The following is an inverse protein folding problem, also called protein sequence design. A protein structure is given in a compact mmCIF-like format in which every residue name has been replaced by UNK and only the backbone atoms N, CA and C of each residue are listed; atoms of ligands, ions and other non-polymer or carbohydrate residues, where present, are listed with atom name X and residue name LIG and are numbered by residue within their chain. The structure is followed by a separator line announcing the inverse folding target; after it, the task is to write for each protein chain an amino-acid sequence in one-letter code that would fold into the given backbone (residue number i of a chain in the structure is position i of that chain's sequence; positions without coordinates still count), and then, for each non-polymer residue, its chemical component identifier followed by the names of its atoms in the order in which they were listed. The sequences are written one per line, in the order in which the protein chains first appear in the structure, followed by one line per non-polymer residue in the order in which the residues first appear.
data_IF_546447677188
#
_entry.id   IF_546447677188
#
_cell.length_a   1.000
_cell.length_b   1.000
_cell.length_c   1.000
_cell.angle_alpha   90.00
_cell.angle_beta   90.00
_cell.angle_gamma   90.00
#
_symmetry.space_group_name_H-M   'P 1'
#
loop_
_entity.id
_entity.type
_entity.pdbx_description
1 polymer ?
#
# COMPACT_ATOMS: atom_id res chain seq x y z
N UNK A 1 5.85 56.31 5.16
CA UNK A 1 5.04 54.44 5.22
C UNK A 1 4.66 54.70 6.66
N UNK A 2 3.13 54.29 6.66
CA UNK A 2 2.32 54.37 8.25
C UNK A 2 3.12 53.29 9.21
N UNK A 3 3.21 53.63 9.76
CA UNK A 3 3.37 51.96 11.16
C UNK A 3 2.60 51.41 11.25
N UNK A 4 2.98 50.18 11.59
CA UNK A 4 1.79 48.99 11.32
C UNK A 4 1.01 49.24 12.60
N UNK A 5 -0.16 48.81 12.67
CA UNK A 5 -1.13 48.73 13.50
C UNK A 5 -0.76 47.93 14.76
N UNK A 6 -1.40 47.78 16.00
CA UNK A 6 -0.93 46.98 16.94
C UNK A 6 -1.36 46.08 16.36
N UNK A 7 -2.30 45.59 16.18
CA UNK A 7 -3.22 44.71 15.58
C UNK A 7 -2.68 43.24 14.92
N UNK A 8 -1.24 44.23 13.42
CA UNK A 8 -0.73 43.64 12.27
C UNK A 8 0.75 43.61 13.40
N UNK A 9 1.03 44.34 14.27
CA UNK A 9 2.47 43.90 15.24
C UNK A 9 1.80 42.19 15.77
N UNK A 10 0.68 42.44 16.98
CA UNK A 10 0.76 41.27 17.86
C UNK A 10 0.01 40.37 16.65
N UNK A 11 -0.20 39.86 15.71
CA UNK A 11 -0.54 38.60 14.48
C UNK A 11 0.90 38.34 13.76
N UNK A 12 1.98 39.71 13.86
CA UNK A 12 3.15 38.51 13.51
C UNK A 12 4.39 38.24 14.58
N UNK A 13 3.73 38.92 15.98
CA UNK A 13 4.71 37.90 17.35
C UNK A 13 3.98 37.06 17.19
N UNK A 14 2.72 36.13 16.77
CA UNK A 14 2.02 34.98 16.44
C UNK A 14 2.71 34.15 15.87
N UNK A 15 2.99 34.65 14.29
CA UNK A 15 3.34 34.04 13.22
C UNK A 15 4.93 33.87 13.93
N UNK A 16 6.25 34.74 14.55
CA UNK A 16 6.83 34.38 15.08
C UNK A 16 7.47 32.97 15.99
N UNK A 17 6.30 33.20 17.04
CA UNK A 17 5.97 32.11 18.25
C UNK A 17 5.75 30.56 17.60
N UNK A 18 5.07 30.67 16.66
CA UNK A 18 5.02 29.63 15.73
C UNK A 18 5.69 28.75 14.30
N UNK A 19 6.97 29.61 14.94
CA UNK A 19 7.56 29.61 13.51
C UNK A 19 8.89 28.33 14.46
N UNK A 20 9.39 26.94 14.02
CA UNK A 20 10.02 26.17 14.18
C UNK A 20 11.39 26.16 13.80
N UNK A 21 11.62 27.01 13.00
CA UNK A 21 13.13 27.15 12.86
C UNK A 21 13.71 28.23 13.61
N UNK A 22 12.88 29.37 14.54
CA UNK A 22 13.03 30.19 15.44
C UNK A 22 13.71 29.27 16.65
N UNK A 23 13.45 27.76 16.37
CA UNK A 23 14.09 27.03 17.99
C UNK A 23 14.91 26.25 17.48
N UNK A 24 16.24 26.06 17.91
CA UNK A 24 17.49 25.49 17.90
C UNK A 24 17.12 23.80 18.15
N UNK A 25 17.30 23.49 17.10
CA UNK A 25 17.22 21.79 17.00
C UNK A 25 18.64 20.62 17.42
N UNK A 26 18.49 21.02 18.94
CA UNK A 26 19.57 20.08 19.47
C UNK A 26 19.75 18.53 19.43
N UNK A 27 18.46 17.71 19.44
CA UNK A 27 18.20 16.88 18.66
C UNK A 27 18.34 16.12 17.24
N UNK A 28 18.66 17.11 16.12
CA UNK A 28 18.72 16.52 14.73
C UNK A 28 19.69 16.20 14.34
N UNK A 29 20.50 15.12 14.32
CA UNK A 29 21.15 14.28 13.61
C UNK A 29 21.68 15.71 12.38
N UNK A 30 22.72 16.27 12.49
CA UNK A 30 23.53 16.87 11.12
C UNK A 30 23.39 16.34 10.25
N UNK A 31 24.49 14.90 10.06
CA UNK A 31 24.63 14.20 9.21
C UNK A 31 23.56 13.79 8.39
N UNK A 32 22.33 14.13 8.60
CA UNK A 32 21.06 13.11 7.92
C UNK A 32 20.90 14.05 6.34
N UNK A 33 20.44 13.21 5.40
CA UNK A 33 19.94 13.76 4.60
C UNK A 33 18.83 13.11 4.03
N UNK A 34 18.06 14.42 3.33
CA UNK A 34 16.83 13.59 3.09
C UNK A 34 16.93 12.97 1.86
N UNK A 35 16.34 11.87 1.44
CA UNK A 35 16.23 11.40 0.44
C UNK A 35 15.09 11.56 -0.88
N UNK A 36 15.46 12.11 -2.30
CA UNK A 36 14.29 12.77 -2.99
C UNK A 36 13.67 11.89 -3.08
N UNK A 37 13.95 10.78 -3.81
CA UNK A 37 12.57 9.64 -4.00
C UNK A 37 11.47 8.99 -2.56
N UNK A 38 11.59 9.78 -1.43
CA UNK A 38 10.46 9.44 -1.20
C UNK A 38 8.72 9.58 -0.84
N UNK A 39 8.58 11.09 -1.87
CA UNK A 39 7.30 11.56 -2.06
C UNK A 39 6.47 11.06 -3.27
N UNK A 40 6.46 9.51 -2.33
CA UNK A 40 6.05 8.49 -4.12
C UNK A 40 4.58 8.80 -3.85
N UNK A 41 3.83 8.13 -5.34
CA UNK A 41 1.80 8.37 -5.13
C UNK A 41 2.04 6.67 -4.55
N UNK A 42 0.69 6.27 -4.18
CA UNK A 42 0.32 5.19 -3.77
C UNK A 42 0.14 4.09 -4.69
N UNK A 43 0.28 4.70 -6.27
CA UNK A 43 0.45 3.98 -7.67
C UNK A 43 2.08 3.66 -7.94
N UNK A 44 2.66 4.31 -7.52
CA UNK A 44 4.10 4.76 -7.68
C UNK A 44 4.64 3.07 -6.39
N UNK A 45 4.27 3.30 -5.20
CA UNK A 45 4.50 2.48 -4.33
C UNK A 45 4.20 0.99 -4.43
N UNK A 46 3.44 0.89 -5.20
CA UNK A 46 2.01 -0.26 -5.36
C UNK A 46 3.04 -0.88 -6.52
N UNK A 47 3.30 -0.11 -7.73
CA UNK A 47 4.64 -0.56 -8.56
C UNK A 47 5.66 -0.96 -7.91
N UNK A 48 6.79 -0.51 -7.08
CA UNK A 48 8.05 -0.21 -6.94
C UNK A 48 7.83 -1.94 -6.07
N UNK A 49 6.57 -2.45 -5.36
CA UNK A 49 6.43 -3.47 -4.13
C UNK A 49 6.33 -4.68 -5.08
N UNK A 50 5.61 -4.77 -6.37
CA UNK A 50 5.35 -5.81 -7.36
C UNK A 50 6.61 -5.87 -8.01
N UNK A 51 7.09 -5.07 -8.38
CA UNK A 51 9.03 -4.88 -9.07
C UNK A 51 9.52 -5.90 -8.01
N UNK A 52 9.87 -5.00 -6.70
CA UNK A 52 10.56 -6.24 -6.00
C UNK A 52 10.15 -7.36 -5.50
N UNK A 53 9.07 -8.06 -4.95
CA UNK A 53 8.35 -9.37 -5.42
C UNK A 53 9.16 -9.95 -6.45
N UNK A 54 8.64 -9.55 -7.67
CA UNK A 54 9.08 -9.98 -8.73
C UNK A 54 10.56 -10.40 -8.92
N UNK A 55 11.40 -9.48 -8.36
CA UNK A 55 13.08 -9.33 -8.11
C UNK A 55 13.49 -10.31 -7.56
N UNK A 56 12.91 -10.73 -6.27
CA UNK A 56 13.14 -11.85 -5.87
C UNK A 56 12.67 -13.08 -5.69
N UNK A 57 11.93 -13.06 -7.02
CA UNK A 57 11.49 -14.54 -7.07
C UNK A 57 12.71 -15.15 -8.09
N UNK A 58 13.56 -13.91 -8.50
CA UNK A 58 14.24 -14.30 -10.37
C UNK A 58 15.96 -14.54 -9.51
N UNK A 59 15.97 -14.04 -8.22
CA UNK A 59 17.30 -13.95 -8.08
C UNK A 59 17.69 -15.57 -6.93
N UNK A 60 16.83 -16.53 -7.22
CA UNK A 60 17.28 -17.84 -6.70
C UNK A 60 18.23 -18.42 -7.53
N UNK A 61 18.83 -18.85 -7.35
CA UNK A 61 19.97 -19.68 -9.14
C UNK A 61 19.36 -20.85 -9.12
N UNK A 62 18.70 -20.62 -10.03
CA UNK A 62 17.90 -21.78 -10.41
C UNK A 62 19.07 -22.98 -10.76
N UNK A 63 19.36 -24.28 -10.30
CA UNK A 63 20.23 -25.19 -10.52
C UNK A 63 19.91 -25.92 -11.37
N UNK A 64 20.85 -25.74 -13.05
CA UNK A 64 20.94 -26.58 -13.85
C UNK A 64 21.76 -27.99 -13.62
N UNK A 65 21.38 -29.19 -13.24
CA UNK A 65 22.19 -29.91 -12.60
C UNK A 65 23.45 -30.25 -13.59
N UNK A 66 24.80 -30.32 -13.62
CA UNK A 66 26.04 -30.09 -14.41
C UNK A 66 27.00 -30.19 -13.58
N UNK A 67 27.64 -31.13 -13.38
CA UNK A 67 29.18 -31.73 -12.76
C UNK A 67 30.42 -30.69 -13.59
N UNK A 68 31.35 -30.24 -12.83
CA UNK A 68 32.35 -29.13 -13.17
C UNK A 68 32.67 -28.33 -12.39
N UNK A 69 34.17 -28.68 -11.30
CA UNK A 69 34.90 -28.35 -10.03
C UNK A 69 34.98 -26.54 -10.59
N UNK A 70 35.67 -25.72 -9.40
CA UNK A 70 35.29 -24.64 -9.26
C UNK A 70 35.78 -24.28 -7.83
N UNK A 71 37.03 -24.13 -7.11
CA UNK A 71 36.93 -23.70 -5.98
C UNK A 71 37.24 -22.32 -5.71
N UNK A 72 36.85 -21.74 -5.11
CA UNK A 72 37.05 -20.22 -4.42
C UNK A 72 37.65 -19.76 -3.55
N UNK A 73 39.52 -19.75 -3.70
CA UNK A 73 40.29 -19.18 -2.87
C UNK A 73 39.78 -18.20 -1.71
N UNK A 74 40.44 -18.22 -0.90
CA UNK A 74 40.43 -16.89 0.06
C UNK A 74 40.77 -15.74 -0.87
N UNK A 75 40.16 -14.90 -0.56
CA UNK A 75 41.12 -13.19 -0.90
C UNK A 75 39.90 -12.18 -0.16
N UNK A 76 40.51 -11.59 0.86
CA UNK A 76 40.20 -10.78 1.56
C UNK A 76 39.88 -9.52 0.93
N UNK A 77 38.57 -8.77 0.87
CA UNK A 77 38.21 -7.49 0.81
C UNK A 77 36.79 -7.07 0.64
N UNK A 78 36.28 -6.61 1.84
CA UNK A 78 35.59 -5.90 2.58
C UNK A 78 34.59 -4.88 1.73
N UNK A 79 33.12 -5.37 2.08
CA UNK A 79 32.26 -3.93 1.19
C UNK A 79 31.19 -5.24 2.02
N UNK A 80 30.55 -4.52 2.75
CA UNK A 80 29.07 -5.19 3.75
C UNK A 80 27.93 -3.50 2.96
N UNK A 81 27.02 -4.11 2.23
CA UNK A 81 26.43 -3.08 1.49
C UNK A 81 24.83 -3.76 1.85
N UNK A 82 24.91 -4.44 3.43
CA UNK A 82 23.52 -5.15 3.52
C UNK A 82 22.82 -4.07 4.78
N UNK A 83 21.52 -3.50 3.58
CA UNK A 83 20.09 -3.14 4.59
C UNK A 83 19.76 -3.58 5.63
N UNK A 84 20.64 -3.69 6.55
CA UNK A 84 20.27 -4.32 7.82
C UNK A 84 19.06 -3.03 8.68
N UNK A 85 17.01 -3.50 8.42
CA UNK A 85 16.34 -3.26 8.89
C UNK A 85 16.42 -3.26 10.57
N UNK A 86 16.92 -2.67 10.93
CA UNK A 86 17.19 -2.95 12.68
C UNK A 86 15.85 -2.67 13.15
N UNK A 87 15.51 -3.67 14.03
CA UNK A 87 14.19 -3.75 14.84
C UNK A 87 14.11 -4.78 15.75
N UNK A 88 14.81 -5.29 16.12
CA UNK A 88 14.71 -6.41 17.40
C UNK A 88 15.78 -7.01 18.43
N UNK A 89 15.90 -6.00 19.81
CA UNK A 89 16.51 -6.24 20.89
C UNK A 89 15.88 -7.33 21.46
N UNK A 90 16.63 -8.46 21.37
CA UNK A 90 16.63 -9.23 22.59
C UNK A 90 15.60 -9.42 24.18
N UNK A 91 15.73 -10.79 24.60
CA UNK A 91 16.27 -11.41 25.87
C UNK A 91 16.54 -12.65 25.25
N UNK A 92 17.70 -13.55 25.11
CA UNK A 92 18.40 -14.01 26.18
C UNK A 92 17.52 -15.03 26.80
N UNK A 93 17.90 -16.48 26.67
CA UNK A 93 17.23 -17.75 27.42
C UNK A 93 18.52 -18.34 28.08
N UNK A 94 19.12 -18.32 29.47
CA UNK A 94 20.23 -19.14 29.66
C UNK A 94 20.55 -20.22 29.05
N UNK A 95 21.58 -20.43 29.61
CA UNK A 95 21.87 -22.00 29.52
C UNK A 95 21.55 -22.99 30.92
N UNK A 96 20.68 -23.69 30.25
CA UNK A 96 20.36 -24.71 31.83
C UNK A 96 21.28 -25.73 31.86
N UNK A 97 21.96 -25.81 32.70
CA UNK A 97 22.56 -26.78 33.76
C UNK A 97 21.58 -28.21 33.80
N UNK A 98 21.99 -29.10 34.04
CA UNK A 98 21.63 -30.57 34.44
C UNK A 98 20.63 -30.41 35.06
N UNK A 99 19.60 -30.99 35.01
CA UNK A 99 18.40 -31.81 35.79
C UNK A 99 18.26 -33.35 35.27
N UNK A 100 18.42 -34.44 35.87
CA UNK A 100 18.02 -36.14 35.94
C UNK A 100 16.57 -35.84 35.95
N UNK A 101 15.95 -37.25 35.71
CA UNK A 101 15.09 -38.03 35.74
C UNK A 101 13.88 -37.95 35.18
N UNK A 102 13.58 -38.80 34.80
CA UNK A 102 12.12 -39.78 34.14
C UNK A 102 11.35 -39.23 33.04
N UNK A 103 10.75 -40.65 32.23
CA UNK A 103 10.03 -40.77 31.31
C UNK A 103 8.34 -39.79 31.36
N UNK A 104 8.10 -39.24 30.48
CA UNK A 104 6.77 -39.33 29.82
C UNK A 104 6.42 -38.96 28.75
N UNK A 105 6.11 -39.38 27.70
CA UNK A 105 5.97 -39.69 26.26
C UNK A 105 4.44 -38.36 26.81
N UNK A 106 4.56 -36.83 26.07
CA UNK A 106 3.59 -35.92 25.12
C UNK A 106 4.22 -35.30 24.77
N UNK A 107 3.60 -35.21 23.15
CA UNK A 107 3.70 -34.12 22.32
C UNK A 107 3.60 -33.37 22.41
N UNK A 108 5.32 -32.12 22.30
CA UNK A 108 5.22 -30.23 22.36
C UNK A 108 6.26 -30.28 21.68
N UNK A 109 6.50 -30.20 20.40
CA UNK A 109 7.41 -29.77 19.54
C UNK A 109 7.29 -28.59 19.37
N UNK A 110 7.92 -27.55 20.62
CA UNK A 110 7.43 -26.25 19.49
C UNK A 110 7.50 -25.42 18.44
N UNK A 111 6.81 -25.56 17.78
CA UNK A 111 6.53 -24.90 16.27
C UNK A 111 8.26 -24.14 15.82
N UNK A 112 9.35 -24.42 15.35
CA UNK A 112 9.95 -23.83 14.92
C UNK A 112 9.47 -22.53 13.49
N UNK A 113 8.95 -21.41 14.49
CA UNK A 113 8.37 -20.48 13.31
C UNK A 113 9.25 -20.03 12.80
N UNK A 114 10.76 -20.04 12.21
CA UNK A 114 11.27 -19.74 11.65
C UNK A 114 11.28 -20.94 10.41
N UNK A 115 10.98 -22.19 10.59
CA UNK A 115 10.70 -23.20 9.50
C UNK A 115 9.35 -23.15 9.01
N UNK A 116 8.41 -22.53 9.36
CA UNK A 116 7.02 -22.32 9.62
C UNK A 116 6.84 -21.15 8.19
N UNK A 117 7.47 -20.67 8.79
CA UNK A 117 7.75 -19.02 7.71
C UNK A 117 8.02 -18.97 6.32
N UNK A 118 9.31 -20.35 6.22
CA UNK A 118 10.03 -20.64 4.86
C UNK A 118 8.89 -21.53 4.17
N UNK A 119 8.07 -22.78 4.89
CA UNK A 119 7.11 -23.50 4.05
C UNK A 119 5.94 -22.81 3.78
N UNK A 120 5.72 -21.57 4.47
CA UNK A 120 4.72 -20.83 3.74
C UNK A 120 5.00 -19.93 2.39
N UNK A 121 6.24 -19.29 2.43
CA UNK A 121 6.64 -19.09 1.48
C UNK A 121 6.91 -19.63 0.26
N UNK A 122 7.28 -21.07 0.39
CA UNK A 122 7.38 -22.24 -0.72
C UNK A 122 6.14 -22.76 -1.11
N UNK A 123 5.09 -22.49 -0.33
CA UNK A 123 3.88 -22.90 -0.92
C UNK A 123 3.05 -21.53 -1.76
N UNK A 124 3.26 -20.44 -1.39
CA UNK A 124 3.04 -19.38 -2.01
C UNK A 124 3.86 -19.33 -3.36
N UNK A 125 5.21 -19.23 -3.25
CA UNK A 125 5.63 -19.52 -4.80
C UNK A 125 4.85 -20.75 -5.61
N UNK A 126 5.30 -22.06 -4.86
CA UNK A 126 4.05 -23.33 -6.39
C UNK A 126 2.69 -22.69 -6.71
N UNK A 127 1.65 -21.94 -5.62
CA UNK A 127 0.52 -21.40 -6.41
C UNK A 127 0.94 -20.00 -6.93
N UNK A 128 2.09 -19.55 -6.76
CA UNK A 128 1.61 -18.34 -7.79
C UNK A 128 2.61 -18.70 -9.11
N UNK A 129 3.36 -20.18 -9.15
CA UNK A 129 3.78 -20.22 -10.38
C UNK A 129 2.62 -21.31 -11.47
N UNK A 130 1.68 -22.02 -10.36
CA UNK A 130 0.64 -22.67 -10.88
C UNK A 130 -0.88 -21.81 -11.25
N UNK A 131 -0.49 -20.48 -11.29
CA UNK A 131 -1.65 -19.57 -11.91
C UNK A 131 -0.88 -18.99 -13.43
N UNK A 132 0.12 -19.12 -13.33
CA UNK A 132 0.75 -19.01 -14.99
C UNK A 132 1.07 -20.31 -15.99
N UNK A 133 0.39 -21.03 -15.47
CA UNK A 133 0.75 -22.89 -16.36
C UNK A 133 -0.65 -23.70 -16.80
N UNK A 134 -1.45 -22.69 -17.05
CA UNK A 134 -2.83 -23.23 -17.30
C UNK A 134 -3.03 -22.58 -18.86
N UNK A 135 -2.74 -23.31 -19.68
CA UNK A 135 -2.40 -22.91 -21.25
C UNK A 135 -4.02 -22.47 -21.77
N UNK A 136 -4.18 -21.84 -22.78
CA UNK A 136 -5.60 -22.02 -23.31
C UNK A 136 -5.62 -20.23 -24.34
N UNK A 137 -5.13 -19.57 -24.63
CA UNK A 137 -5.52 -18.96 -25.68
C UNK A 137 -5.39 -17.19 -25.47
N UNK A 138 -4.69 -16.70 -26.09
CA UNK A 138 -4.27 -15.43 -27.03
C UNK A 138 -4.87 -14.36 -25.75
N UNK A 139 -3.69 -13.25 -25.40
CA UNK A 139 -4.09 -11.69 -24.99
C UNK A 139 -3.09 -11.40 -23.95
N UNK A 140 -1.97 -10.70 -23.89
CA UNK A 140 -1.14 -10.08 -23.34
C UNK A 140 -2.19 -9.45 -22.00
N UNK A 141 -2.26 -10.09 -21.06
CA UNK A 141 -2.52 -9.72 -20.21
C UNK A 141 -1.76 -9.17 -19.04
N UNK A 142 -1.40 -8.18 -19.31
CA UNK A 142 -0.74 -7.24 -18.38
C UNK A 142 -1.10 -7.94 -16.77
N UNK A 143 -0.06 -8.39 -16.26
CA UNK A 143 0.05 -8.74 -14.83
C UNK A 143 0.09 -7.87 -14.21
N UNK A 144 -1.55 -7.29 -13.63
CA UNK A 144 -2.19 -6.46 -12.52
C UNK A 144 -1.44 -6.75 -11.48
N UNK A 145 -0.91 -6.19 -10.53
CA UNK A 145 -0.51 -6.51 -8.96
C UNK A 145 -1.01 -7.61 -8.23
N UNK A 146 -0.18 -8.21 -8.10
CA UNK A 146 -0.46 -9.51 -7.26
C UNK A 146 -1.22 -9.11 -5.77
N UNK A 147 -2.19 -8.74 -5.46
CA UNK A 147 -2.82 -7.97 -4.86
C UNK A 147 -2.36 -8.75 -3.32
N UNK A 148 -0.99 -8.26 -2.73
CA UNK A 148 -0.78 -8.96 -1.29
C UNK A 148 -1.54 -8.48 -0.28
N UNK A 149 -2.28 -9.74 0.34
CA UNK A 149 -3.25 -9.58 1.58
C UNK A 149 -3.69 -8.45 2.38
N UNK A 150 -2.40 -7.96 2.60
CA UNK A 150 -2.42 -7.02 3.23
C UNK A 150 -2.69 -5.26 2.76
N UNK A 151 -2.87 -4.75 1.86
CA UNK A 151 -3.27 -3.88 1.21
C UNK A 151 -4.36 -4.00 -0.08
N UNK A 152 -5.38 -5.01 -0.40
CA UNK A 152 -6.83 -5.15 -0.53
C UNK A 152 -8.35 -5.52 0.09
N UNK A 153 -8.05 -5.11 1.31
CA UNK A 153 -9.22 -5.20 2.46
C UNK A 153 -10.88 -5.48 1.91
N UNK A 154 -11.25 -5.10 0.66
CA UNK A 154 -12.42 -4.73 0.39
C UNK A 154 -12.41 -5.99 -0.87
N UNK A 155 -13.05 -6.95 -0.82
CA UNK A 155 -13.56 -7.50 -2.10
C UNK A 155 -15.15 -6.48 -2.58
N UNK A 156 -15.32 -6.40 -3.67
CA UNK A 156 -16.38 -5.70 -4.80
C UNK A 156 -17.90 -6.33 -4.18
N UNK A 157 -18.57 -5.59 -3.79
CA UNK A 157 -20.18 -5.90 -3.68
C UNK A 157 -20.76 -6.60 -4.70
N UNK A 158 -21.06 -7.28 -4.47
CA UNK A 158 -22.05 -8.01 -5.81
C UNK A 158 -23.56 -7.77 -5.69
N UNK A 159 -23.95 -7.07 -4.22
CA UNK A 159 -25.21 -6.54 -3.92
C UNK A 159 -26.46 -6.19 -4.78
N UNK A 160 -27.61 -5.83 -4.77
CA UNK A 160 -28.14 -4.62 -5.58
C UNK A 160 -28.17 -3.25 -5.17
N UNK A 161 -27.64 -2.36 -5.68
CA UNK A 161 -27.78 -0.84 -4.84
C UNK A 161 -28.41 -0.22 -5.09
N UNK A 162 -29.21 0.18 -3.80
CA UNK A 162 -30.36 1.40 -3.56
C UNK A 162 -29.85 2.72 -4.40
N UNK A 163 -30.90 3.12 -5.05
CA UNK A 163 -31.09 3.98 -6.04
C UNK A 163 -31.44 5.09 -5.29
N UNK A 164 -30.70 6.39 -4.68
CA UNK A 164 -31.25 7.87 -4.23
C UNK A 164 -31.32 8.72 -5.17
N UNK A 165 -31.96 10.10 -5.13
CA UNK A 165 -31.86 10.86 -5.78
C UNK A 165 -30.85 11.58 -5.58
N UNK A 166 -30.01 12.28 -6.70
CA UNK A 166 -28.35 12.64 -6.78
C UNK A 166 -28.66 14.26 -6.11
N UNK A 167 -29.87 14.86 -6.21
CA UNK A 167 -30.01 16.08 -5.78
C UNK A 167 -30.73 16.19 -3.86
N UNK A 168 -31.80 15.42 -3.86
CA UNK A 168 -32.41 15.46 -2.38
C UNK A 168 -31.82 14.41 -1.66
N UNK A 169 -31.24 13.54 -2.21
CA UNK A 169 -31.02 12.12 -1.23
C UNK A 169 -31.93 11.12 -0.96
N UNK A 170 -33.28 11.42 -1.23
CA UNK A 170 -34.65 11.03 -1.12
C UNK A 170 -34.76 9.25 -2.51
N UNK A 171 -35.18 8.50 -2.03
CA UNK A 171 -35.16 7.16 -2.94
C UNK A 171 -35.98 7.55 -4.20
N UNK A 172 -34.89 7.55 -5.57
CA UNK A 172 -35.60 7.73 -6.70
C UNK A 172 -35.57 6.41 -7.71
N UNK A 173 -36.79 6.62 -8.00
CA UNK A 173 -37.02 5.12 -8.85
C UNK A 173 -37.02 5.96 -10.46
N UNK A 174 -36.87 7.16 -10.73
CA UNK A 174 -36.82 7.06 -11.79
C UNK A 174 -35.30 8.23 -12.24
N UNK A 175 -34.48 8.12 -13.70
CA UNK A 175 -34.04 8.32 -14.22
C UNK A 175 -33.94 9.43 -15.65
N UNK A 176 -33.14 10.35 -15.67
CA UNK A 176 -33.15 11.15 -17.28
C UNK A 176 -32.50 10.46 -17.75
N UNK A 177 -32.91 10.34 -19.09
CA UNK A 177 -31.82 9.91 -20.57
C UNK A 177 -30.73 10.78 -20.53
N UNK A 178 -31.50 11.93 -20.73
CA UNK A 178 -29.98 13.15 -21.35
C UNK A 178 -29.49 13.37 -20.01
N UNK A 179 -29.29 13.70 -19.06
CA UNK A 179 -28.35 13.84 -17.80
C UNK A 179 -28.35 12.56 -17.13
N UNK A 180 -28.67 11.50 -17.02
CA UNK A 180 -28.20 10.54 -15.90
C UNK A 180 -28.44 10.91 -14.63
N UNK A 181 -29.00 11.56 -14.32
CA UNK A 181 -29.44 12.03 -13.24
C UNK A 181 -30.72 11.11 -12.27
N UNK A 182 -30.45 11.01 -11.30
CA UNK A 182 -31.44 10.66 -10.34
C UNK A 182 -32.61 11.27 -10.11
N UNK A 183 -33.62 11.14 -9.79
CA UNK A 183 -34.60 11.68 -9.78
C UNK A 183 -36.31 11.02 -8.99
N UNK A 184 -36.70 11.90 -7.66
CA UNK A 184 -37.93 11.46 -6.75
C UNK A 184 -39.02 12.06 -7.49
N UNK A 185 -39.29 12.94 -7.75
CA UNK A 185 -40.52 13.61 -8.33
C UNK A 185 -40.38 14.18 -9.34
N UNK A 186 -41.43 15.04 -9.87
CA UNK A 186 -41.49 16.06 -11.00
C UNK A 186 -40.78 17.14 -11.14
N UNK A 187 -41.22 17.70 -9.53
CA UNK A 187 -40.21 19.16 -9.15
C UNK A 187 -38.25 18.79 -9.41
N UNK A 188 -38.01 17.89 -8.59
CA UNK A 188 -36.49 17.39 -9.00
C UNK A 188 -36.39 17.66 -10.61
N UNK A 189 -37.48 16.37 -11.41
CA UNK A 189 -37.21 16.56 -12.93
C UNK A 189 -37.19 17.99 -13.65
N UNK A 190 -38.04 18.77 -13.23
CA UNK A 190 -38.09 20.40 -13.35
C UNK A 190 -36.90 21.29 -13.13
N UNK A 191 -36.64 21.00 -12.13
CA UNK A 191 -35.24 21.59 -11.65
C UNK A 191 -34.37 21.25 -12.26
N UNK A 192 -33.51 19.84 -12.70
CA UNK A 192 -32.83 19.35 -13.18
C UNK A 192 -32.70 19.52 -14.89
N UNK A 193 -33.98 20.15 -15.37
CA UNK A 193 -33.84 20.94 -16.79
C UNK A 193 -33.55 22.21 -16.69
N UNK A 194 -34.10 23.16 -15.84
CA UNK A 194 -33.36 23.78 -15.56
C UNK A 194 -31.57 24.60 -15.63
N UNK A 195 -31.01 23.28 -15.02
CA UNK A 195 -29.87 23.48 -14.96
C UNK A 195 -29.00 23.91 -15.86
N UNK A 196 -28.14 24.80 -15.93
CA UNK A 196 -26.86 25.31 -16.62
C UNK A 196 -26.08 24.17 -17.35
N UNK A 197 -25.55 23.96 -18.48
CA UNK A 197 -25.06 23.24 -18.71
C UNK A 197 -23.37 23.08 -17.76
N UNK A 198 -23.01 21.88 -17.94
CA UNK A 198 -21.73 21.36 -16.91
C UNK A 198 -22.35 21.24 -15.45
N UNK A 199 -23.35 21.74 -15.05
CA UNK A 199 -24.06 21.08 -13.74
C UNK A 199 -24.29 20.19 -13.33
N UNK A 200 -24.99 19.27 -14.47
CA UNK A 200 -25.47 18.51 -14.52
C UNK A 200 -24.09 16.94 -14.16
N UNK A 201 -23.45 17.62 -14.55
CA UNK A 201 -21.57 16.84 -14.95
C UNK A 201 -20.94 17.07 -13.04
N UNK A 202 -21.59 17.86 -12.95
CA UNK A 202 -20.56 17.88 -11.21
C UNK A 202 -21.35 16.91 -10.35
N UNK A 203 -22.98 17.07 -10.37
CA UNK A 203 -23.86 15.95 -9.74
C UNK A 203 -23.51 14.89 -9.88
N UNK A 204 -22.73 13.89 -11.33
CA UNK A 204 -22.34 13.03 -11.56
C UNK A 204 -21.06 12.41 -11.20
N UNK A 205 -20.14 13.72 -10.97
CA UNK A 205 -18.78 13.61 -10.43
C UNK A 205 -18.72 13.17 -8.62
N UNK A 206 -19.88 13.77 -8.27
CA UNK A 206 -20.24 13.59 -6.54
C UNK A 206 -20.57 11.95 -6.38
N UNK A 207 -21.40 11.73 -7.38
CA UNK A 207 -21.90 10.53 -7.28
C UNK A 207 -20.61 9.42 -7.82
N UNK A 208 -19.69 10.12 -8.29
CA UNK A 208 -18.76 8.94 -8.98
C UNK A 208 -18.51 8.25 -10.31
N UNK A 209 -19.96 8.85 -11.23
CA UNK A 209 -20.41 8.08 -12.45
C UNK A 209 -20.02 9.09 -13.71
N UNK A 210 -19.25 10.16 -13.46
CA UNK A 210 -18.73 11.13 -14.13
C UNK A 210 -18.06 10.69 -15.18
N UNK A 211 -18.15 10.31 -16.43
CA UNK A 211 -17.43 10.59 -17.75
C UNK A 211 -16.60 11.95 -18.33
N UNK A 212 -15.13 11.92 -17.91
CA UNK A 212 -14.01 12.10 -18.62
C UNK A 212 -13.57 11.99 -19.58
N UNK A 213 -13.56 12.89 -20.97
CA UNK A 213 -13.41 12.65 -22.40
C UNK A 213 -11.83 12.65 -21.79
N UNK A 214 -11.05 11.97 -22.89
CA UNK A 214 -9.22 12.07 -22.47
C UNK A 214 -9.17 12.30 -23.81
#
# INVERSE_FOLDING_TARGET
MSAPTEAQIAHQELIDKLDIHSVHKSFRNPHWRPNQRRNKNIKTILGDASRKDASSIVATPQDPAGSGTATPTAGSGDKDDGLSTSGTSTPAAVPAANDDNNNNNNNNLQPNLAQASRSLSKLVLEKSLRQNGSGGGGGVVVSAPSATYTNIESAPSLAHTKRYCDVTGLPAPYLDPKSRLRYHNREVFQFIRSLPQGAAEQYLEARGAHTVLK
#
